data_IF_778677934989
#
_entry.id   IF_778677934989
#
_cell.length_a   1.000
_cell.length_b   1.000
_cell.length_c   1.000
_cell.angle_alpha   90.00
_cell.angle_beta   90.00
_cell.angle_gamma   90.00
#
_symmetry.space_group_name_H-M   'P 1'
#
loop_
_entity.id
_entity.type
_entity.pdbx_description
1 polymer ?
#
# COMPACT_ATOMS: atom_id res chain seq x y z
N UNK A 1 19.39 44.58 -10.57
CA UNK A 1 17.96 44.41 -10.43
C UNK A 1 17.27 45.29 -11.42
N UNK A 2 15.83 45.61 -11.64
CA UNK A 2 15.27 46.15 -11.96
C UNK A 2 14.77 47.20 -11.22
N UNK A 3 14.18 48.51 -11.44
CA UNK A 3 13.58 49.24 -10.76
C UNK A 3 11.99 48.84 -10.43
N UNK A 4 11.29 48.83 -9.37
CA UNK A 4 10.33 48.72 -9.07
C UNK A 4 9.50 49.45 -9.75
N UNK A 5 7.87 49.07 -10.47
CA UNK A 5 6.75 49.80 -11.18
C UNK A 5 6.69 50.70 -10.40
N UNK A 6 5.61 51.73 -10.88
CA UNK A 6 5.77 52.88 -10.24
C UNK A 6 4.63 52.96 -9.57
N UNK A 7 3.97 53.32 -8.19
CA UNK A 7 2.57 53.43 -7.53
C UNK A 7 1.47 52.94 -7.79
N UNK A 8 1.15 51.64 -8.15
CA UNK A 8 -0.57 51.11 -8.23
C UNK A 8 -0.72 50.50 -9.11
N UNK A 9 0.54 49.90 -10.42
CA UNK A 9 -0.11 49.06 -11.30
C UNK A 9 0.38 47.37 -10.81
N UNK A 10 -0.31 46.95 -11.22
CA UNK A 10 -0.46 45.04 -10.57
C UNK A 10 1.06 45.04 -11.39
N UNK A 11 1.88 44.22 -10.56
CA UNK A 11 3.54 43.78 -11.10
C UNK A 11 2.84 43.07 -12.38
N UNK A 12 2.86 43.05 -13.48
CA UNK A 12 3.35 41.97 -14.81
C UNK A 12 3.80 40.90 -14.09
N UNK A 13 2.56 40.02 -13.68
CA UNK A 13 3.54 38.51 -13.60
C UNK A 13 4.31 38.15 -15.21
N UNK A 14 5.87 38.06 -14.90
CA UNK A 14 6.48 37.87 -15.89
C UNK A 14 6.22 36.22 -15.66
N UNK A 15 5.35 35.24 -16.14
CA UNK A 15 5.88 33.89 -17.04
C UNK A 15 6.69 33.14 -17.39
N UNK A 16 7.88 33.03 -17.00
CA UNK A 16 8.73 32.46 -18.45
C UNK A 16 8.57 31.04 -18.76
N UNK A 17 8.62 30.29 -20.06
CA UNK A 17 8.51 29.05 -19.98
C UNK A 17 9.34 27.82 -19.36
N UNK A 18 9.01 26.44 -19.00
CA UNK A 18 9.39 26.05 -17.33
C UNK A 18 11.05 25.68 -18.09
N UNK A 19 11.23 25.26 -18.81
CA UNK A 19 13.06 25.26 -19.26
C UNK A 19 13.60 26.39 -18.67
N UNK A 20 13.08 27.54 -18.86
CA UNK A 20 13.81 28.69 -18.71
C UNK A 20 13.46 29.17 -17.13
N UNK A 21 12.55 29.11 -16.35
CA UNK A 21 12.43 29.01 -15.30
C UNK A 21 13.19 28.08 -14.03
N UNK A 22 13.15 27.11 -14.95
CA UNK A 22 14.17 25.86 -14.18
C UNK A 22 15.43 25.95 -14.05
N UNK A 23 16.29 26.64 -15.40
CA UNK A 23 17.75 27.38 -15.36
C UNK A 23 17.73 28.14 -14.59
N UNK A 24 16.66 29.33 -14.37
CA UNK A 24 16.82 30.57 -13.53
C UNK A 24 16.89 30.19 -11.99
N UNK A 25 15.77 29.19 -11.68
CA UNK A 25 15.51 28.74 -10.39
C UNK A 25 17.33 28.27 -10.42
N UNK A 26 17.94 27.34 -10.83
CA UNK A 26 18.92 26.31 -10.79
C UNK A 26 20.15 27.33 -10.46
N UNK A 27 20.22 28.22 -11.32
CA UNK A 27 21.27 29.26 -11.03
C UNK A 27 21.07 30.05 -9.56
N UNK A 28 19.87 30.76 -9.45
CA UNK A 28 19.85 30.83 -7.95
C UNK A 28 20.76 30.83 -6.89
N UNK A 29 19.87 29.23 -7.14
CA UNK A 29 20.72 27.92 -6.28
C UNK A 29 21.91 27.47 -6.01
N UNK A 30 22.71 28.67 -6.82
CA UNK A 30 23.74 27.88 -7.14
C UNK A 30 24.53 26.93 -8.18
N UNK A 31 23.56 26.63 -8.28
CA UNK A 31 23.68 25.03 -9.62
C UNK A 31 23.52 23.46 -8.55
N UNK A 32 23.64 22.88 -9.50
CA UNK A 32 23.82 21.54 -8.56
C UNK A 32 25.11 21.49 -8.02
N UNK A 33 24.78 20.86 -7.02
CA UNK A 33 26.08 20.89 -5.85
C UNK A 33 26.16 19.49 -5.76
N UNK A 34 27.74 18.37 -6.23
CA UNK A 34 27.32 17.41 -6.28
C UNK A 34 27.97 17.42 -4.79
N UNK A 35 27.44 16.10 -3.94
CA UNK A 35 27.90 15.81 -2.78
C UNK A 35 29.09 14.73 -2.33
N UNK A 36 29.62 14.62 -1.82
CA UNK A 36 30.72 13.24 -1.50
C UNK A 36 29.73 12.10 -1.13
N UNK A 37 29.98 10.95 -1.69
CA UNK A 37 29.32 9.70 -1.18
C UNK A 37 30.01 9.37 0.01
N UNK A 38 29.05 9.31 0.88
CA UNK A 38 29.47 8.28 2.54
C UNK A 38 28.98 6.82 2.69
N UNK A 39 29.40 5.55 3.32
CA UNK A 39 28.52 4.75 3.86
C UNK A 39 28.63 5.53 5.53
N UNK A 40 26.99 5.28 5.88
CA UNK A 40 26.79 5.88 7.52
C UNK A 40 26.02 4.59 7.94
N UNK A 41 25.86 4.40 9.10
CA UNK A 41 25.10 3.18 10.05
C UNK A 41 23.27 3.90 9.42
N UNK A 42 22.50 3.15 9.61
CA UNK A 42 21.44 3.60 9.17
C UNK A 42 20.50 4.14 10.09
N UNK A 43 20.64 3.97 11.50
CA UNK A 43 20.91 5.31 12.89
C UNK A 43 21.32 6.56 12.15
N UNK A 44 21.95 6.47 11.52
CA UNK A 44 22.87 7.95 11.06
C UNK A 44 22.33 9.15 10.13
N UNK A 45 21.21 7.78 9.43
CA UNK A 45 21.06 8.55 7.59
C UNK A 45 20.18 9.41 7.84
N UNK A 46 19.21 9.67 9.15
CA UNK A 46 18.04 10.82 9.12
C UNK A 46 18.66 12.19 8.55
N UNK A 47 18.22 12.64 7.95
CA UNK A 47 18.20 13.73 6.82
C UNK A 47 19.33 14.08 6.23
N UNK A 48 20.07 12.66 5.37
CA UNK A 48 20.55 12.67 4.66
C UNK A 48 19.60 11.74 3.17
N UNK A 49 20.39 12.24 1.91
CA UNK A 49 19.77 11.66 0.96
C UNK A 49 20.73 10.91 0.66
N UNK A 50 19.83 9.86 -0.38
CA UNK A 50 20.59 8.60 -0.82
C UNK A 50 21.10 8.78 -2.11
N UNK A 51 22.50 8.21 -2.26
CA UNK A 51 23.05 8.40 -3.58
C UNK A 51 22.85 7.59 -4.31
N UNK A 52 21.96 6.23 -4.35
CA UNK A 52 21.77 5.43 -5.01
C UNK A 52 19.85 4.97 -5.09
N UNK A 53 19.85 4.67 -5.73
CA UNK A 53 18.06 3.85 -5.45
C UNK A 53 18.18 2.94 -4.70
N UNK A 54 16.87 2.94 -3.36
CA UNK A 54 17.27 1.73 -2.21
C UNK A 54 15.80 0.88 -2.97
N UNK A 55 16.46 -0.36 -3.19
CA UNK A 55 15.49 -1.42 -3.58
C UNK A 55 15.22 -2.21 -2.36
N UNK A 56 14.23 -2.79 -2.14
CA UNK A 56 13.70 -3.34 -1.06
C UNK A 56 14.17 -4.86 -1.70
N UNK A 57 14.61 -5.57 -0.60
CA UNK A 57 15.26 -6.96 -0.49
C UNK A 57 14.11 -8.46 -0.63
N UNK A 58 13.00 -7.60 -0.26
CA UNK A 58 11.58 -8.73 -0.01
C UNK A 58 10.87 -8.08 -0.51
N UNK A 59 9.35 -8.88 -0.72
CA UNK A 59 8.09 -8.57 -0.69
C UNK A 59 7.60 -7.62 0.54
N UNK A 60 6.76 -6.85 0.33
CA UNK A 60 5.81 -6.87 1.24
C UNK A 60 4.41 -6.75 0.70
N UNK A 61 3.56 -7.68 1.28
CA UNK A 61 3.78 -8.52 1.93
C UNK A 61 4.64 -9.85 1.25
N UNK A 62 5.57 -10.46 2.21
CA UNK A 62 6.11 -11.88 1.24
C UNK A 62 5.25 -13.16 0.91
N UNK A 63 3.97 -13.28 1.55
CA UNK A 63 3.14 -13.84 1.30
C UNK A 63 1.84 -13.56 1.34
N UNK A 64 0.28 -14.55 0.35
CA UNK A 64 -0.90 -13.74 0.29
C UNK A 64 -1.16 -13.83 2.32
N UNK A 65 -1.74 -12.42 2.30
CA UNK A 65 -2.29 -12.16 4.09
C UNK A 65 -3.57 -11.73 4.29
N UNK A 66 -3.88 -12.45 5.38
CA UNK A 66 -5.13 -11.71 5.62
C UNK A 66 -5.41 -10.33 5.84
N UNK A 67 -5.78 -9.52 5.38
CA UNK A 67 -6.42 -7.74 5.52
C UNK A 67 -7.48 -7.61 6.49
N UNK A 68 -8.18 -8.58 7.26
CA UNK A 68 -8.92 -7.99 8.37
C UNK A 68 -8.69 -9.10 9.08
N UNK A 69 -9.30 -9.16 10.50
CA UNK A 69 -9.47 -10.31 11.03
C UNK A 69 -10.97 -10.68 11.14
N UNK A 70 -11.09 -11.99 11.18
CA UNK A 70 -12.26 -12.97 10.70
C UNK A 70 -11.85 -14.66 10.68
N UNK A 71 -12.33 -14.67 9.12
CA UNK A 71 -12.30 -16.14 8.90
C UNK A 71 -11.47 -16.22 7.43
N UNK A 72 -10.54 -17.49 7.19
CA UNK A 72 -9.92 -17.76 5.99
C UNK A 72 -11.04 -19.17 5.58
N UNK A 73 -11.38 -18.16 4.24
CA UNK A 73 -12.23 -20.02 3.79
C UNK A 73 -12.04 -19.88 2.11
N UNK A 74 -12.18 -21.06 1.24
CA UNK A 74 -12.10 -21.08 -0.21
C UNK A 74 -13.56 -20.69 -0.55
N UNK A 75 -13.54 -19.60 -1.08
CA UNK A 75 -14.80 -18.75 -1.77
C UNK A 75 -15.85 -19.72 -2.23
N UNK A 76 -15.70 -20.67 -3.19
CA UNK A 76 -16.50 -21.60 -3.60
C UNK A 76 -17.26 -22.12 -2.64
N UNK A 77 -16.79 -22.16 -1.51
CA UNK A 77 -17.45 -23.17 -0.29
C UNK A 77 -18.55 -22.29 0.05
N UNK A 78 -18.50 -20.85 -0.52
CA UNK A 78 -19.11 -19.76 0.08
C UNK A 78 -20.31 -19.70 -0.63
N UNK A 79 -20.70 -20.02 -1.87
CA UNK A 79 -21.80 -19.70 -3.29
C UNK A 79 -22.96 -19.94 -2.52
N UNK A 80 -23.50 -20.81 -1.82
CA UNK A 80 -24.77 -20.83 -1.71
C UNK A 80 -25.58 -19.79 -0.52
N UNK A 81 -24.54 -18.56 0.10
CA UNK A 81 -24.93 -18.13 1.58
C UNK A 81 -25.77 -17.15 0.81
N UNK A 82 -26.88 -16.78 1.19
CA UNK A 82 -27.71 -15.42 1.04
C UNK A 82 -28.70 -15.02 2.19
N UNK A 83 -28.99 -13.67 2.69
CA UNK A 83 -29.44 -13.26 3.72
C UNK A 83 -30.66 -13.83 4.15
N UNK A 84 -31.49 -14.16 3.26
CA UNK A 84 -32.76 -14.66 3.27
C UNK A 84 -32.55 -16.48 4.01
N UNK A 85 -31.34 -17.10 3.87
CA UNK A 85 -31.05 -18.33 3.49
C UNK A 85 -29.62 -18.34 4.11
N UNK A 86 -28.97 -17.83 5.47
CA UNK A 86 -27.61 -17.97 5.59
C UNK A 86 -26.90 -18.82 5.71
N UNK A 87 -26.02 -19.39 4.84
CA UNK A 87 -24.94 -20.17 5.03
C UNK A 87 -24.26 -20.70 6.45
N UNK A 88 -24.38 -22.17 6.62
CA UNK A 88 -23.54 -22.80 7.84
C UNK A 88 -21.93 -23.45 7.54
N UNK A 89 -21.33 -22.34 7.69
CA UNK A 89 -19.82 -23.00 7.84
C UNK A 89 -19.45 -23.92 9.07
N UNK A 90 -18.91 -25.27 8.68
CA UNK A 90 -18.59 -25.82 9.96
C UNK A 90 -16.82 -25.24 10.72
N UNK A 91 -16.82 -26.12 11.44
CA UNK A 91 -15.36 -25.03 11.75
C UNK A 91 -14.26 -25.90 11.32
N UNK A 92 -14.40 -26.83 10.41
CA UNK A 92 -13.25 -27.69 9.51
C UNK A 92 -13.66 -26.94 8.44
N UNK A 93 -14.13 -26.24 7.77
CA UNK A 93 -14.10 -25.50 6.70
C UNK A 93 -13.69 -23.85 6.25
N UNK A 94 -13.04 -23.49 7.46
CA UNK A 94 -12.67 -22.36 7.90
C UNK A 94 -11.68 -22.42 8.77
N UNK A 95 -10.91 -21.28 8.56
CA UNK A 95 -9.54 -21.29 9.16
C UNK A 95 -9.95 -19.87 10.00
N UNK A 96 -9.57 -19.34 11.69
CA UNK A 96 -9.86 -17.94 12.23
C UNK A 96 -8.35 -17.30 11.88
N UNK A 97 -8.41 -16.22 11.08
CA UNK A 97 -7.00 -15.40 10.96
C UNK A 97 -7.08 -14.22 11.41
N UNK A 98 -5.85 -13.31 12.06
CA UNK A 98 -6.07 -12.39 12.17
C UNK A 98 -5.43 -10.94 11.31
N UNK A 99 -5.42 -10.10 10.92
CA UNK A 99 -4.88 -8.66 10.08
C UNK A 99 -3.20 -9.05 10.11
N UNK A 100 -2.67 -9.46 8.39
CA UNK A 100 -1.45 -9.85 8.66
C UNK A 100 -0.91 -11.07 8.71
N UNK A 101 -1.95 -12.39 8.76
CA UNK A 101 -1.24 -13.27 8.95
C UNK A 101 -1.33 -14.55 7.79
N UNK A 102 -0.61 -15.40 7.36
CA UNK A 102 -0.61 -15.87 6.39
C UNK A 102 -1.79 -16.81 6.28
N UNK A 103 -2.25 -16.41 4.55
CA UNK A 103 -3.60 -17.23 4.21
C UNK A 103 -3.06 -18.46 3.90
N UNK A 104 -4.16 -19.66 5.00
CA UNK A 104 -3.96 -21.08 5.01
C UNK A 104 -4.01 -21.56 3.42
N UNK A 105 -3.57 -22.43 3.80
CA UNK A 105 -3.63 -23.32 2.21
C UNK A 105 -4.75 -23.94 2.00
N UNK A 106 -5.54 -23.55 0.40
CA UNK A 106 -6.71 -24.01 0.05
C UNK A 106 -7.96 -22.95 0.63
N UNK A 107 -7.43 -21.48 1.11
CA UNK A 107 -8.34 -20.33 1.73
C UNK A 107 -7.96 -19.47 0.01
N UNK A 108 -9.15 -18.79 0.11
CA UNK A 108 -8.18 -17.77 -1.04
C UNK A 108 -9.45 -16.53 -1.02
N UNK A 109 -9.62 -16.03 0.54
CA UNK A 109 -10.87 -15.03 0.71
C UNK A 109 -10.91 -15.41 2.15
N UNK A 110 -11.39 -14.02 2.45
CA UNK A 110 -11.13 -13.78 4.02
C UNK A 110 -12.86 -13.28 4.42
N UNK A 111 -13.41 -13.91 5.39
CA UNK A 111 -14.78 -13.17 6.25
C UNK A 111 -14.49 -11.88 7.05
N UNK A 112 -14.78 -10.94 6.83
CA UNK A 112 -14.43 -9.93 8.35
C UNK A 112 -15.19 -10.38 9.09
N UNK A 113 -14.87 -10.45 10.52
CA UNK A 113 -15.80 -10.76 11.81
C UNK A 113 -16.58 -10.29 12.56
N UNK A 114 -16.99 -9.12 11.64
CA UNK A 114 -18.24 -7.80 11.77
C UNK A 114 -19.41 -8.71 11.16
N UNK A 115 -18.97 -9.45 9.97
CA UNK A 115 -19.77 -10.17 8.98
C UNK A 115 -20.48 -11.60 8.86
N UNK A 116 -19.96 -12.06 10.81
CA UNK A 116 -20.05 -13.43 11.10
C UNK A 116 -21.19 -13.30 11.91
N UNK A 117 -21.86 -14.75 12.18
CA UNK A 117 -22.97 -15.17 13.36
C UNK A 117 -22.22 -15.90 13.65
N UNK A 118 -21.33 -16.31 15.02
CA UNK A 118 -21.06 -17.78 15.79
C UNK A 118 -21.87 -18.17 16.24
N UNK A 119 -21.99 -19.28 16.25
CA UNK A 119 -22.39 -20.47 16.96
C UNK A 119 -21.58 -21.37 17.32
N UNK A 120 -22.24 -22.51 18.27
CA UNK A 120 -21.55 -23.07 18.77
C UNK A 120 -20.50 -24.48 18.37
N UNK A 121 -20.86 -24.59 16.86
CA UNK A 121 -19.98 -25.40 16.06
C UNK A 121 -19.61 -24.94 14.50
N UNK A 122 -19.90 -23.47 14.81
CA UNK A 122 -19.50 -22.92 13.36
C UNK A 122 -20.12 -21.54 13.29
N UNK A 123 -19.97 -20.90 12.00
CA UNK A 123 -20.28 -19.99 11.60
C UNK A 123 -21.69 -19.87 10.80
N UNK A 124 -22.54 -18.33 10.57
CA UNK A 124 -23.10 -18.47 9.76
C UNK A 124 -23.26 -16.99 8.58
N UNK A 125 -23.11 -17.74 7.52
CA UNK A 125 -22.82 -16.19 6.41
C UNK A 125 -23.98 -15.96 5.86
N UNK A 126 -23.95 -14.59 5.53
CA UNK A 126 -25.63 -14.07 5.03
C UNK A 126 -25.18 -13.85 3.10
N UNK A 127 -23.68 -13.45 2.95
CA UNK A 127 -23.93 -13.48 2.05
C UNK A 127 -22.43 -13.98 1.35
N UNK A 128 -22.06 -14.98 -0.33
CA UNK A 128 -21.05 -15.07 -0.82
C UNK A 128 -19.40 -13.99 -0.64
N UNK A 129 -18.77 -14.54 -0.89
CA UNK A 129 -17.37 -14.16 -1.16
C UNK A 129 -16.58 -14.18 -2.12
N UNK A 130 -15.93 -13.46 -2.56
CA UNK A 130 -15.69 -13.58 -4.27
C UNK A 130 -14.01 -13.85 -3.58
N UNK A 131 -13.55 -14.72 -4.68
CA UNK A 131 -11.73 -14.50 -4.56
C UNK A 131 -11.15 -13.32 -4.34
N UNK A 132 -9.86 -13.89 -3.87
CA UNK A 132 -9.08 -12.55 -3.37
C UNK A 132 -9.89 -11.75 -2.05
N UNK A 133 -11.06 -11.56 -2.15
CA UNK A 133 -11.39 -10.31 -1.35
C UNK A 133 -11.32 -10.78 -0.15
N UNK A 134 -10.86 -9.31 0.72
CA UNK A 134 -10.24 -9.36 1.63
C UNK A 134 -8.52 -10.14 1.64
N UNK A 135 -8.16 -10.43 0.85
CA UNK A 135 -6.90 -10.97 0.72
C UNK A 135 -5.86 -10.00 0.24
N UNK A 136 -4.17 -9.85 1.07
CA UNK A 136 -3.66 -8.96 0.31
C UNK A 136 -2.54 -10.11 -0.08
N UNK A 137 -2.28 -9.66 -1.36
CA UNK A 137 -1.29 -10.00 -2.58
C UNK A 137 0.38 -9.90 -1.73
N UNK A 138 1.51 -10.85 -2.36
CA UNK A 138 2.68 -10.96 -2.28
C UNK A 138 3.12 -9.45 -3.08
N UNK A 139 3.64 -8.17 -2.81
CA UNK A 139 4.28 -7.30 -2.67
C UNK A 139 3.38 -6.34 -3.33
N UNK A 140 1.97 -6.19 -3.01
CA UNK A 140 1.04 -5.00 -2.68
C UNK A 140 1.40 -3.99 -2.13
N UNK A 141 2.29 -3.92 -0.96
CA UNK A 141 3.30 -2.61 -0.62
C UNK A 141 4.00 -2.20 -1.40
N UNK A 142 5.19 -3.40 -1.61
CA UNK A 142 5.89 -3.12 -2.40
C UNK A 142 7.16 -4.65 -3.10
N UNK A 143 6.86 -4.62 -4.19
CA UNK A 143 7.93 -5.56 -4.42
C UNK A 143 9.34 -5.73 -4.11
N UNK A 144 9.55 -7.02 -4.30
CA UNK A 144 11.59 -6.71 -4.33
C UNK A 144 12.03 -6.39 -5.52
N UNK A 145 12.96 -5.12 -5.83
CA UNK A 145 13.31 -5.16 -6.50
C UNK A 145 14.68 -5.82 -7.20
N UNK A 146 15.14 -6.50 -7.97
CA UNK A 146 16.42 -6.76 -8.32
C UNK A 146 16.70 -5.81 -9.17
N UNK A 147 18.39 -5.48 -9.27
CA UNK A 147 18.96 -5.06 -10.61
C UNK A 147 18.50 -5.88 -11.42
N UNK A 148 18.01 -5.32 -12.84
CA UNK A 148 17.84 -5.41 -13.95
C UNK A 148 18.45 -4.74 -15.04
#
# INVERSE_FOLDING_TARGET
>A
MPAPPPDGAPAELHAPPPAEALAAWATACGGPRLLSVARVPVDDALGRVTAEPVWARRSSPAFPAAAMDGIAVASQDTGAAREADPLRLVRATFDVVDTGDPLPAGRDAVIPRERLAFRDDGVLIDAPVAPGKHVRGVGEDVLAGGDR
#
